data_IF_221139138175
#
_entry.id   IF_221139138175
#
_cell.length_a   1.000
_cell.length_b   1.000
_cell.length_c   1.000
_cell.angle_alpha   90.00
_cell.angle_beta   90.00
_cell.angle_gamma   90.00
#
_symmetry.space_group_name_H-M   'P 1'
#
loop_
_entity.id
_entity.type
_entity.pdbx_description
1 polymer ?
#
# COMPACT_ATOMS: atom_id res chain seq x y z
N UNK A 1 16.97 10.91 -15.96
CA UNK A 1 15.76 10.13 -14.99
C UNK A 1 15.36 11.02 -14.01
N UNK A 2 14.62 11.77 -13.62
CA UNK A 2 14.58 12.39 -12.46
C UNK A 2 13.50 11.44 -11.14
N UNK A 3 14.72 11.20 -10.95
CA UNK A 3 14.46 10.63 -9.40
C UNK A 3 13.75 11.26 -8.10
N UNK A 4 12.84 12.36 -8.57
CA UNK A 4 12.17 13.04 -7.67
C UNK A 4 10.39 12.74 -7.64
N UNK A 5 9.99 12.00 -8.57
CA UNK A 5 8.24 12.34 -8.89
C UNK A 5 8.35 11.89 -7.44
N UNK A 6 7.34 12.31 -6.49
CA UNK A 6 6.81 11.96 -4.52
C UNK A 6 5.65 11.49 -5.62
N UNK A 7 5.84 10.24 -5.45
CA UNK A 7 4.56 8.95 -5.55
C UNK A 7 3.34 10.02 -5.36
N UNK A 8 2.22 9.88 -5.97
CA UNK A 8 1.14 10.85 -5.55
C UNK A 8 0.41 9.43 -5.01
N UNK A 9 0.22 9.73 -4.00
CA UNK A 9 -1.18 9.12 -3.34
C UNK A 9 -2.50 8.31 -3.47
N UNK A 10 -2.33 9.36 -4.76
CA UNK A 10 -4.61 9.63 -4.50
C UNK A 10 -4.28 7.76 -5.56
N UNK A 11 -3.37 7.45 -6.25
CA UNK A 11 -3.27 6.07 -6.89
C UNK A 11 -3.05 5.28 -6.28
N UNK A 12 -3.07 5.35 -4.52
CA UNK A 12 -2.56 4.57 -3.59
C UNK A 12 -3.99 3.99 -2.82
N UNK A 13 -4.92 5.10 -2.84
CA UNK A 13 -6.19 5.49 -2.58
C UNK A 13 -7.19 4.48 -2.89
N UNK A 14 -7.04 4.90 -4.55
CA UNK A 14 -7.80 4.31 -5.73
C UNK A 14 -7.69 2.43 -5.73
N UNK A 15 -6.56 1.76 -5.50
CA UNK A 15 -6.30 1.14 -5.72
C UNK A 15 -6.69 0.16 -4.18
N UNK A 16 -6.50 1.14 -2.98
CA UNK A 16 -7.54 0.26 -1.68
C UNK A 16 -8.85 0.39 -1.80
N UNK A 17 -9.29 1.25 -2.85
CA UNK A 17 -11.21 0.90 -2.99
C UNK A 17 -11.53 0.12 -3.48
N UNK A 18 -10.63 -0.25 -4.65
CA UNK A 18 -10.59 -1.55 -5.13
C UNK A 18 -10.68 -3.13 -4.39
N UNK A 19 -9.46 -2.76 -4.08
CA UNK A 19 -9.36 -3.57 -2.22
C UNK A 19 -10.98 -3.98 -2.08
N UNK A 20 -11.19 -2.94 -1.59
CA UNK A 20 -12.41 -3.02 -0.75
C UNK A 20 -13.39 -3.32 -1.55
N UNK A 21 -13.90 -2.98 -2.78
CA UNK A 21 -14.97 -2.98 -3.76
C UNK A 21 -14.48 -4.88 -4.08
N UNK A 22 -13.88 -5.59 -4.00
CA UNK A 22 -13.71 -6.54 -3.91
C UNK A 22 -13.21 -7.06 -6.08
N UNK A 23 -13.12 -6.22 -6.46
CA UNK A 23 -12.83 -6.06 -8.32
C UNK A 23 -11.67 -5.86 -8.52
N UNK A 24 -10.50 -6.18 -7.45
CA UNK A 24 -9.08 -6.07 -8.03
C UNK A 24 -8.88 -7.18 -8.69
N UNK A 25 -8.32 -7.10 -10.05
CA UNK A 25 -8.18 -8.25 -10.75
C UNK A 25 -7.09 -9.18 -10.14
N UNK A 26 -7.24 -10.49 -9.77
CA UNK A 26 -6.34 -11.39 -9.20
C UNK A 26 -5.02 -11.87 -10.07
N UNK A 27 -4.47 -11.17 -9.65
CA UNK A 27 -2.96 -11.43 -10.50
C UNK A 27 -2.03 -12.78 -9.35
N UNK A 28 -2.40 -14.30 -9.51
CA UNK A 28 -2.26 -15.23 -9.27
C UNK A 28 -3.02 -15.44 -7.94
N UNK A 29 -2.37 -16.53 -7.18
CA UNK A 29 -3.16 -16.69 -6.17
C UNK A 29 -3.45 -16.31 -4.93
N UNK A 30 -2.90 -15.08 -5.27
CA UNK A 30 -3.31 -13.70 -4.00
C UNK A 30 -4.52 -12.77 -4.60
N UNK A 31 -5.80 -12.91 -4.08
CA UNK A 31 -6.92 -12.16 -4.18
C UNK A 31 -7.23 -10.72 -3.37
N UNK A 32 -5.98 -9.99 -3.25
CA UNK A 32 -5.87 -9.03 -2.50
C UNK A 32 -4.26 -8.17 -3.39
N UNK A 33 -4.59 -8.03 -4.19
CA UNK A 33 -2.98 -7.07 -4.47
C UNK A 33 -2.35 -5.83 -3.66
N UNK A 34 -0.86 -6.34 -4.14
CA UNK A 34 -0.04 -5.61 -3.64
C UNK A 34 -0.03 -4.12 -3.61
N UNK A 35 0.12 -3.29 -2.77
CA UNK A 35 0.21 -1.75 -2.62
C UNK A 35 2.08 -1.49 -3.46
N UNK A 36 2.73 -2.00 -3.40
CA UNK A 36 3.61 -2.53 -4.31
C UNK A 36 3.68 -1.19 -5.49
N UNK A 37 4.42 -0.23 -5.83
CA UNK A 37 5.07 -0.20 -7.11
C UNK A 37 6.41 -0.02 -7.76
N UNK A 38 7.11 -1.10 -6.98
CA UNK A 38 8.35 -1.32 -7.18
C UNK A 38 9.51 -0.08 -6.81
N UNK A 39 8.79 0.79 -5.91
CA UNK A 39 9.66 1.58 -5.57
C UNK A 39 9.87 1.73 -3.88
N UNK A 40 10.84 1.34 -2.96
CA UNK A 40 10.94 1.44 -2.36
C UNK A 40 12.33 2.62 -1.49
N UNK A 41 11.07 3.39 -1.41
CA UNK A 41 11.91 4.02 -0.44
C UNK A 41 11.31 4.84 0.89
N UNK A 42 12.36 4.48 1.91
CA UNK A 42 11.81 4.69 3.43
C UNK A 42 12.34 5.50 4.01
N UNK A 43 10.53 6.43 4.65
CA UNK A 43 10.49 7.97 5.09
C UNK A 43 11.02 7.98 6.79
N UNK A 44 12.39 8.05 6.90
CA UNK A 44 12.82 8.05 8.31
C UNK A 44 12.22 9.09 9.25
N UNK A 45 11.31 9.78 8.57
CA UNK A 45 10.42 10.91 9.53
C UNK A 45 9.07 9.85 9.72
N UNK A 46 8.40 8.82 9.01
CA UNK A 46 7.32 8.43 9.29
C UNK A 46 7.68 7.36 9.61
N UNK A 47 8.42 6.54 9.11
CA UNK A 47 8.93 5.37 9.11
C UNK A 47 7.97 4.19 8.47
N UNK A 48 7.48 5.04 7.49
CA UNK A 48 6.75 4.64 6.34
C UNK A 48 7.65 4.43 4.80
N UNK A 49 6.92 3.45 4.22
CA UNK A 49 7.40 3.42 2.75
C UNK A 49 6.60 4.51 1.85
N UNK A 50 7.60 6.17 1.44
CA UNK A 50 7.05 6.33 0.50
C UNK A 50 6.25 6.18 -0.53
N UNK A 51 6.61 5.29 -1.29
CA UNK A 51 5.44 4.37 -2.28
C UNK A 51 4.53 3.40 -2.12
N UNK A 52 4.91 2.86 -0.66
CA UNK A 52 3.45 2.33 -0.61
C UNK A 52 2.62 2.41 0.43
N UNK A 53 3.35 3.00 1.81
CA UNK A 53 2.79 3.79 2.95
C UNK A 53 2.95 2.47 3.79
N UNK A 54 3.58 1.30 3.90
CA UNK A 54 4.18 0.36 4.81
C UNK A 54 4.99 0.03 5.45
N UNK A 55 4.83 -0.04 6.49
CA UNK A 55 6.16 -0.52 7.11
C UNK A 55 6.88 -2.15 6.71
N UNK A 56 7.97 -2.07 7.30
CA UNK A 56 8.89 -2.88 6.68
C UNK A 56 8.42 -4.58 7.15
N UNK A 57 7.70 -4.54 8.01
CA UNK A 57 6.87 -5.38 8.67
C UNK A 57 6.15 -6.09 8.33
N UNK A 58 4.84 -5.41 7.71
CA UNK A 58 3.77 -5.41 7.07
C UNK A 58 3.97 -6.13 5.83
N UNK A 59 5.25 -5.59 5.00
CA UNK A 59 6.13 -5.89 3.82
C UNK A 59 6.59 -7.26 3.69
N UNK A 60 7.48 -8.01 4.79
CA UNK A 60 7.68 -9.53 5.28
C UNK A 60 6.51 -10.04 5.27
N UNK A 61 5.55 -9.61 6.45
CA UNK A 61 4.40 -10.73 6.56
C UNK A 61 3.32 -10.76 5.00
N UNK A 62 3.38 -9.45 4.01
CA UNK A 62 2.24 -9.59 3.02
C UNK A 62 1.94 -10.87 2.89
N UNK A 63 2.73 -11.92 2.51
CA UNK A 63 2.73 -13.20 2.13
C UNK A 63 1.93 -14.02 2.85
N UNK A 64 2.35 -14.35 4.63
CA UNK A 64 1.94 -14.39 5.61
C UNK A 64 -0.04 -14.61 6.04
N UNK A 65 -0.15 -13.23 5.36
CA UNK A 65 -1.48 -12.69 5.42
C UNK A 65 -2.21 -13.29 5.23
N UNK A 66 -3.56 -13.39 5.61
CA UNK A 66 -4.99 -14.33 4.63
C UNK A 66 -5.41 -12.93 4.11
N UNK A 67 -6.42 -13.11 3.42
CA UNK A 67 -7.45 -12.19 2.44
C UNK A 67 -7.30 -10.52 3.35
N UNK A 68 -8.29 -10.75 4.44
CA UNK A 68 -9.09 -10.27 5.51
C UNK A 68 -8.15 -9.35 6.20
N UNK A 69 -7.10 -9.94 6.41
CA UNK A 69 -5.70 -9.14 7.43
C UNK A 69 -5.00 -8.40 6.25
N UNK A 70 -5.03 -8.72 4.72
CA UNK A 70 -4.70 -7.93 3.72
C UNK A 70 -5.51 -6.69 2.96
N UNK A 71 -6.97 -6.94 3.55
CA UNK A 71 -7.90 -6.45 3.62
C UNK A 71 -7.68 -5.16 4.89
N UNK A 72 -7.62 -5.19 5.95
CA UNK A 72 -7.60 -4.23 7.26
C UNK A 72 -5.99 -3.51 6.94
N UNK A 73 -4.80 -3.90 6.63
CA UNK A 73 -3.71 -3.33 6.11
C UNK A 73 -3.70 -2.40 4.57
N UNK A 74 -5.23 -2.52 3.99
CA UNK A 74 -4.80 -1.77 2.71
C UNK A 74 -6.54 -0.69 3.57
N UNK A 75 -7.04 -0.65 4.88
CA UNK A 75 -7.74 0.42 5.75
C UNK A 75 -6.61 1.11 6.09
N UNK A 76 -6.02 0.97 6.85
CA UNK A 76 -4.88 1.27 7.76
C UNK A 76 -4.03 1.79 6.95
N UNK A 77 -3.70 2.05 5.60
CA UNK A 77 -2.67 2.40 4.96
C UNK A 77 -3.69 3.93 4.24
N UNK A 78 -4.64 3.40 3.99
CA UNK A 78 -5.72 4.60 3.73
C UNK A 78 -5.61 5.27 4.70
N UNK A 79 -6.08 5.35 5.85
CA UNK A 79 -6.16 5.87 7.10
C UNK A 79 -4.75 6.65 7.22
N UNK A 80 -3.99 6.13 7.07
CA UNK A 80 -2.40 7.00 7.27
C UNK A 80 -1.96 7.91 6.27
N UNK A 81 -2.40 7.72 5.11
CA UNK A 81 -2.31 8.73 3.83
C UNK A 81 -3.42 9.82 3.75
N UNK A 82 -4.37 9.20 4.33
CA UNK A 82 -5.62 10.89 4.96
C UNK A 82 -5.54 11.30 6.17
N UNK A 83 -4.38 10.73 6.83
CA UNK A 83 -4.16 11.88 8.10
C UNK A 83 -2.81 12.37 7.91
N UNK A 84 -2.33 11.56 6.93
CA UNK A 84 -0.74 12.80 6.20
C UNK A 84 -1.11 14.34 5.33
N UNK A 85 -2.46 14.48 5.23
CA UNK A 85 -2.70 15.21 4.74
C UNK A 85 -2.83 16.60 5.82
N UNK A 86 -1.64 17.81 5.68
CA UNK A 86 -1.75 18.78 6.51
C UNK A 86 -3.26 19.08 6.15
#
# INVERSE_FOLDING_TARGET
MRFNDRPDPSALLRKAESVRNGTAPVQGLQKVPTPCRSVCTMNRRSGWCEGCYRTLQEITDWTTLSDEQKRQVWKQIASRVQGLRP
#
